data_IF_952395085759
#
_entry.id   IF_952395085759
#
_cell.length_a   1.000
_cell.length_b   1.000
_cell.length_c   1.000
_cell.angle_alpha   90.00
_cell.angle_beta   90.00
_cell.angle_gamma   90.00
#
_symmetry.space_group_name_H-M   'P 1'
#
loop_
_entity.id
_entity.type
_entity.pdbx_description
1 polymer ?
#
# COMPACT_ATOMS: atom_id res chain seq x y z
N UNK A 1 2.41 -22.04 -3.11
CA UNK A 1 2.70 -20.80 -3.59
C UNK A 1 4.57 -20.80 -3.29
N UNK A 2 5.19 -19.96 -3.68
CA UNK A 2 6.93 -19.72 -3.51
C UNK A 2 6.95 -17.59 -2.68
N UNK A 3 7.92 -18.07 -2.12
CA UNK A 3 8.69 -16.91 -1.58
C UNK A 3 8.77 -15.96 -3.01
N UNK A 4 9.46 -16.42 -4.24
CA UNK A 4 9.94 -15.61 -5.42
C UNK A 4 8.09 -14.77 -5.99
N UNK A 5 6.86 -15.80 -5.97
CA UNK A 5 6.17 -15.70 -6.29
C UNK A 5 5.17 -15.05 -5.70
N UNK A 6 5.04 -15.02 -4.29
CA UNK A 6 4.71 -13.81 -3.43
C UNK A 6 5.33 -12.57 -3.23
N UNK A 7 6.33 -12.66 -3.42
CA UNK A 7 7.23 -11.40 -3.78
C UNK A 7 6.97 -10.66 -5.11
N UNK A 8 6.66 -11.07 -6.03
CA UNK A 8 6.53 -10.69 -7.19
C UNK A 8 4.82 -10.20 -7.50
N UNK A 9 4.50 -10.95 -6.55
CA UNK A 9 2.72 -9.89 -6.59
C UNK A 9 2.95 -8.79 -5.81
N UNK A 10 2.77 -8.83 -4.54
CA UNK A 10 3.04 -8.25 -2.98
C UNK A 10 4.29 -6.53 -3.55
N UNK A 11 5.22 -6.98 -4.76
CA UNK A 11 6.19 -5.85 -5.04
C UNK A 11 5.67 -5.22 -5.87
N UNK A 12 4.75 -6.17 -6.58
CA UNK A 12 4.06 -5.41 -8.32
C UNK A 12 3.09 -4.26 -7.76
N UNK A 13 2.31 -4.94 -6.92
CA UNK A 13 0.88 -4.03 -6.31
C UNK A 13 0.97 -2.93 -5.50
N UNK A 14 2.72 -3.56 -4.95
CA UNK A 14 3.39 -2.12 -3.64
C UNK A 14 3.27 -0.66 -4.13
N UNK A 15 4.49 -1.35 -5.23
CA UNK A 15 4.76 -0.43 -6.65
C UNK A 15 4.43 0.48 -7.64
N UNK A 16 3.02 -0.27 -8.09
CA UNK A 16 1.83 0.62 -8.00
C UNK A 16 1.14 1.34 -7.34
N UNK A 17 0.91 1.08 -5.99
CA UNK A 17 0.17 1.73 -5.03
C UNK A 17 0.94 2.76 -4.27
N UNK A 18 2.09 2.94 -4.78
CA UNK A 18 3.14 4.15 -4.06
C UNK A 18 3.33 5.01 -5.05
N UNK A 19 3.22 4.70 -6.61
CA UNK A 19 3.41 5.70 -7.39
C UNK A 19 2.16 6.29 -7.93
N UNK A 20 0.90 5.57 -8.17
CA UNK A 20 -0.32 6.67 -8.22
C UNK A 20 -1.03 7.06 -6.71
N UNK A 21 -0.36 6.90 -5.14
CA UNK A 21 -0.90 7.36 -4.18
C UNK A 21 0.28 8.90 -3.97
N UNK A 22 1.18 8.35 -4.32
CA UNK A 22 2.20 10.21 -4.36
C UNK A 22 2.34 10.84 -5.56
N UNK A 23 1.60 9.92 -6.73
CA UNK A 23 0.95 11.21 -8.08
C UNK A 23 0.04 12.20 -7.34
N UNK A 24 -1.26 11.03 -7.18
CA UNK A 24 -2.69 11.47 -6.30
C UNK A 24 -2.36 12.84 -5.53
N UNK A 25 -1.31 12.81 -4.43
CA UNK A 25 -1.04 13.36 -3.47
C UNK A 25 -0.26 14.59 -3.56
N UNK A 26 0.72 14.70 -4.56
CA UNK A 26 1.49 15.59 -5.08
C UNK A 26 0.33 16.74 -5.71
N UNK A 27 -0.80 16.38 -6.13
CA UNK A 27 -1.70 16.88 -7.13
C UNK A 27 -2.32 17.75 -5.94
N UNK A 28 -2.86 17.37 -4.77
CA UNK A 28 -3.61 17.23 -3.65
C UNK A 28 -2.54 18.25 -3.28
N UNK A 29 -1.73 18.61 -3.16
CA UNK A 29 -0.42 19.75 -2.78
C UNK A 29 -0.48 20.52 -3.67
N UNK A 30 -0.73 20.52 -4.82
CA UNK A 30 -1.07 21.84 -5.93
C UNK A 30 0.19 21.69 -7.02
N UNK A 31 0.76 20.74 -6.90
CA UNK A 31 2.07 20.38 -8.21
C UNK A 31 1.29 20.66 -9.32
N UNK A 32 0.25 20.49 -9.78
CA UNK A 32 -0.05 20.81 -10.99
C UNK A 32 0.46 19.36 -12.15
N UNK A 33 0.06 18.18 -11.27
CA UNK A 33 -0.48 17.08 -12.19
C UNK A 33 -1.63 16.73 -13.11
N UNK A 34 -2.35 17.25 -12.45
CA UNK A 34 -4.18 16.75 -12.68
C UNK A 34 -4.29 16.51 -14.45
N UNK A 35 -3.35 17.01 -15.39
CA UNK A 35 -3.31 16.88 -16.88
C UNK A 35 -3.80 15.46 -17.34
N UNK A 36 -2.94 14.80 -16.75
CA UNK A 36 -3.03 13.63 -16.63
C UNK A 36 -4.15 12.22 -16.12
N UNK A 37 -4.60 13.18 -15.22
CA UNK A 37 -5.35 12.09 -14.22
C UNK A 37 -7.20 12.54 -14.76
N UNK A 38 -7.63 13.57 -15.56
CA UNK A 38 -8.35 13.99 -16.47
C UNK A 38 -8.84 13.20 -17.12
N UNK A 39 -7.73 12.42 -18.02
CA UNK A 39 -7.88 11.94 -19.28
C UNK A 39 -8.20 10.44 -19.01
N UNK A 40 -7.45 9.56 -17.83
CA UNK A 40 -7.81 8.28 -17.96
C UNK A 40 -8.46 7.76 -16.62
N UNK A 41 -9.82 6.58 -16.24
CA UNK A 41 -9.83 5.83 -15.23
C UNK A 41 -8.80 5.30 -14.14
N UNK A 42 -7.41 5.79 -14.79
CA UNK A 42 -6.42 4.66 -14.57
C UNK A 42 -6.25 5.01 -13.00
N UNK A 43 -6.57 5.62 -12.14
CA UNK A 43 -6.35 5.51 -10.32
C UNK A 43 -7.46 4.49 -10.40
N UNK A 44 -7.78 3.84 -10.91
CA UNK A 44 -8.68 2.30 -10.80
C UNK A 44 -7.61 1.37 -10.27
N UNK A 45 -6.66 1.16 -11.55
CA UNK A 45 -5.70 0.44 -11.72
C UNK A 45 -5.00 -0.38 -10.62
N UNK A 46 -4.44 0.60 -9.13
CA UNK A 46 -3.95 0.07 -7.84
C UNK A 46 -5.09 -0.73 -7.34
N UNK A 47 -6.11 0.11 -7.24
CA UNK A 47 -7.37 -0.74 -6.41
C UNK A 47 -8.22 -2.43 -7.19
N UNK A 48 -7.70 -2.29 -8.54
CA UNK A 48 -7.98 -3.67 -9.42
C UNK A 48 -6.46 -5.01 -8.79
N UNK A 49 -5.11 -3.97 -9.10
CA UNK A 49 -4.55 -5.16 -8.72
C UNK A 49 -4.23 -5.42 -7.17
N UNK A 50 -4.83 -4.42 -5.86
CA UNK A 50 -4.54 -4.83 -4.52
C UNK A 50 -6.01 -5.88 -4.86
N UNK A 51 -6.86 -5.89 -5.46
CA UNK A 51 -8.15 -6.82 -5.65
C UNK A 51 -7.47 -8.40 -5.61
N UNK A 52 -7.03 -8.17 -6.99
CA UNK A 52 -6.61 -9.44 -8.27
C UNK A 52 -5.83 -10.07 -7.08
N UNK A 53 -4.30 -9.58 -6.73
CA UNK A 53 -3.55 -10.35 -6.04
C UNK A 53 -3.97 -10.24 -4.45
N UNK A 54 -4.82 -9.64 -3.73
CA UNK A 54 -5.41 -10.61 -2.73
C UNK A 54 -6.25 -11.82 -3.02
N UNK A 55 -6.95 -11.76 -3.84
CA UNK A 55 -7.74 -13.21 -4.53
C UNK A 55 -6.70 -13.94 -4.92
N UNK A 56 -5.68 -13.89 -5.48
CA UNK A 56 -4.59 -14.90 -5.88
C UNK A 56 -4.47 -15.59 -4.69
N UNK A 57 -3.78 -14.29 -3.37
CA UNK A 57 -3.01 -15.03 -2.73
C UNK A 57 -3.93 -15.80 -1.74
N UNK A 58 -5.12 -15.79 -1.72
CA UNK A 58 -6.13 -16.11 -1.12
C UNK A 58 -6.27 -17.30 -1.33
N UNK A 59 -6.51 -17.71 -2.71
CA UNK A 59 -6.79 -19.03 -3.19
C UNK A 59 -6.17 -19.37 -3.61
N UNK A 60 -4.09 -19.03 -3.54
CA UNK A 60 -3.13 -19.95 -3.32
C UNK A 60 -3.11 -20.09 -2.27
N UNK A 61 -3.56 -19.85 -0.91
CA UNK A 61 -3.34 -20.62 0.55
C UNK A 61 -4.44 -21.34 0.76
N UNK A 62 -5.20 -21.19 0.46
CA UNK A 62 -6.32 -22.21 0.83
C UNK A 62 -6.63 -23.37 0.09
N UNK A 63 -6.36 -23.22 -1.54
CA UNK A 63 -6.73 -24.35 -2.62
C UNK A 63 -5.38 -24.65 -3.47
N UNK A 64 -4.11 -24.04 -3.39
CA UNK A 64 -3.67 -24.22 -4.69
C UNK A 64 -1.89 -24.95 -3.77
N UNK A 65 -1.89 -24.08 -2.30
CA UNK A 65 -0.47 -24.67 -1.68
C UNK A 65 -0.68 -25.94 -0.53
N UNK A 66 0.08 -26.91 -0.63
CA UNK A 66 0.44 -27.85 0.12
C UNK A 66 0.88 -27.02 1.85
N UNK A 67 0.25 -27.95 2.80
CA UNK A 67 0.89 -27.48 4.17
C UNK A 67 2.41 -27.30 4.50
N UNK A 68 3.42 -27.93 3.73
CA UNK A 68 4.69 -27.66 3.67
C UNK A 68 4.95 -26.12 3.39
N UNK A 69 4.72 -25.87 2.54
CA UNK A 69 4.68 -24.40 1.71
C UNK A 69 3.96 -23.84 2.46
N UNK A 70 2.88 -24.32 2.95
CA UNK A 70 1.96 -22.85 3.79
C UNK A 70 2.90 -22.15 5.19
N UNK A 71 3.25 -23.68 5.26
CA UNK A 71 3.78 -23.51 7.01
C UNK A 71 5.57 -22.70 6.59
N UNK A 72 6.10 -23.03 5.52
CA UNK A 72 7.10 -21.96 5.24
C UNK A 72 6.90 -20.22 4.43
N UNK A 73 6.00 -20.26 4.40
CA UNK A 73 5.43 -18.98 3.89
C UNK A 73 4.58 -18.25 4.62
N UNK A 74 3.68 -19.17 5.81
CA UNK A 74 3.45 -18.12 7.20
C UNK A 74 3.78 -18.51 8.48
N UNK A 75 5.13 -18.47 8.95
CA UNK A 75 5.54 -19.33 9.56
C UNK A 75 5.76 -17.69 11.01
N UNK A 76 6.40 -18.36 11.98
CA UNK A 76 6.71 -17.34 12.62
C UNK A 76 7.05 -16.42 12.49
N UNK A 77 8.81 -16.10 11.85
CA UNK A 77 9.32 -15.26 11.21
C UNK A 77 8.28 -14.09 10.55
N UNK A 78 7.58 -14.68 9.78
CA UNK A 78 6.67 -13.97 8.95
C UNK A 78 5.55 -13.27 9.30
N UNK A 79 5.20 -13.71 10.71
CA UNK A 79 4.08 -12.68 11.16
C UNK A 79 4.82 -12.17 12.24
N UNK A 80 5.74 -12.44 12.51
CA UNK A 80 6.57 -10.96 12.80
C UNK A 80 7.01 -9.85 12.45
N UNK A 81 7.29 -10.26 11.23
CA UNK A 81 7.48 -9.12 10.47
C UNK A 81 6.25 -8.20 9.72
N UNK A 82 5.43 -9.32 9.56
CA UNK A 82 3.64 -8.66 9.85
C UNK A 82 3.66 -7.60 10.52
N UNK A 83 4.02 -8.11 12.19
CA UNK A 83 3.34 -7.23 13.04
C UNK A 83 4.57 -6.06 13.43
N UNK A 84 5.16 -5.98 12.75
CA UNK A 84 6.77 -5.21 13.19
C UNK A 84 6.30 -4.14 12.09
N UNK A 85 5.93 -4.45 10.97
CA UNK A 85 4.96 -3.50 9.53
C UNK A 85 4.39 -3.06 9.89
N UNK A 86 3.21 -3.52 10.73
CA UNK A 86 1.30 -3.15 11.35
C UNK A 86 2.10 -1.77 12.54
N UNK A 87 2.97 -2.21 12.98
CA UNK A 87 3.27 -1.22 13.78
C UNK A 87 4.28 -0.04 13.58
N UNK A 88 4.78 0.26 12.14
CA UNK A 88 5.61 1.19 11.51
C UNK A 88 4.71 1.97 11.30
N UNK A 89 3.73 1.05 10.11
CA UNK A 89 2.38 1.93 9.46
C UNK A 89 1.11 2.28 10.75
N UNK A 90 1.42 2.02 11.87
CA UNK A 90 0.72 2.45 12.36
C UNK A 90 0.70 4.17 13.01
N UNK A 91 2.51 3.65 13.35
CA UNK A 91 2.88 5.35 13.41
C UNK A 91 3.30 6.34 12.49
N UNK A 92 3.42 5.27 11.31
CA UNK A 92 3.40 6.23 10.31
C UNK A 92 2.09 6.93 9.46
N UNK A 93 1.27 6.35 9.53
CA UNK A 93 -0.25 6.91 9.70
C UNK A 93 -0.50 7.78 10.69
N UNK A 94 -0.28 7.52 11.88
CA UNK A 94 -0.54 8.86 13.15
C UNK A 94 0.14 9.82 13.09
N UNK A 95 1.80 9.89 13.08
CA UNK A 95 2.30 11.08 12.28
C UNK A 95 1.74 11.62 11.26
N UNK A 96 1.39 11.19 10.10
CA UNK A 96 0.99 11.84 8.72
C UNK A 96 -0.03 12.83 8.66
N UNK A 97 -1.13 11.60 9.42
CA UNK A 97 -2.60 12.26 9.68
C UNK A 97 -2.31 13.16 10.79
N UNK A 98 -1.60 13.52 11.26
CA UNK A 98 -1.19 14.57 12.36
C UNK A 98 -0.81 15.67 11.90
N UNK A 99 0.02 15.55 11.06
CA UNK A 99 1.08 16.55 9.78
C UNK A 99 -0.14 17.34 9.13
N UNK A 100 -1.17 16.25 8.19
CA UNK A 100 -1.99 16.83 7.56
C UNK A 100 -3.09 17.65 8.19
N UNK A 101 -3.18 17.04 9.25
CA UNK A 101 -4.49 17.98 9.78
C UNK A 101 -3.70 19.50 10.28
N UNK A 102 -2.86 18.93 10.93
CA UNK A 102 -1.47 20.16 11.29
C UNK A 102 -1.30 21.45 10.23
N UNK A 103 -1.49 21.13 9.42
CA UNK A 103 -1.05 22.03 7.72
C UNK A 103 -2.50 22.67 7.08
N UNK A 104 -3.94 22.32 7.71
CA UNK A 104 -5.19 22.73 7.63
C UNK A 104 -5.32 24.22 7.94
N UNK A 105 -5.80 25.12 6.94
CA UNK A 105 -6.08 26.60 7.14
C UNK A 105 -7.19 26.41 7.98
N UNK A 106 -7.51 26.39 9.20
CA UNK A 106 -8.75 26.33 10.02
C UNK A 106 -9.65 27.24 9.77
N UNK A 107 -8.87 28.82 9.84
CA UNK A 107 -9.50 30.29 9.64
C UNK A 107 -10.25 30.21 8.62
N UNK A 108 -10.32 29.42 7.33
CA UNK A 108 -11.27 29.72 5.95
C UNK A 108 -11.55 28.07 6.00
N UNK A 109 -12.06 26.91 6.76
CA UNK A 109 -12.37 26.31 6.76
C UNK A 109 -13.91 26.21 5.58
N UNK A 110 -14.04 25.28 4.77
CA UNK A 110 -14.56 25.28 3.57
C UNK A 110 -14.88 23.46 3.68
N UNK A 111 -15.98 23.44 2.71
CA UNK A 111 -16.64 22.23 2.25
C UNK A 111 -15.44 21.75 1.33
N UNK A 112 -15.13 22.48 0.18
CA UNK A 112 -14.03 22.55 0.01
C UNK A 112 -12.72 21.74 0.42
N UNK A 113 -12.17 22.47 1.37
CA UNK A 113 -10.95 22.13 1.94
C UNK A 113 -11.37 21.33 3.25
N UNK A 114 -12.09 20.93 3.27
CA UNK A 114 -12.66 19.56 3.87
C UNK A 114 -12.51 18.19 3.01
N UNK A 115 -13.27 18.28 1.54
CA UNK A 115 -12.61 17.59 0.97
C UNK A 115 -11.16 16.75 0.56
N UNK A 116 -10.69 17.98 0.05
CA UNK A 116 -9.32 17.76 -0.05
C UNK A 116 -8.83 17.49 0.60
N UNK A 117 -8.63 17.66 2.61
CA UNK A 117 -8.50 16.76 3.55
C UNK A 117 -8.76 15.52 3.55
N UNK A 118 -9.72 15.29 3.10
CA UNK A 118 -10.14 13.80 3.02
C UNK A 118 -9.83 12.81 2.06
N UNK A 119 -9.40 13.91 1.07
CA UNK A 119 -8.57 12.97 -0.01
C UNK A 119 -7.20 12.66 0.09
N UNK A 120 -6.79 13.89 0.59
CA UNK A 120 -5.05 13.99 1.21
C UNK A 120 -4.86 12.60 2.50
N UNK A 121 -5.46 12.15 3.62
CA UNK A 121 -5.38 11.34 4.13
C UNK A 121 -5.75 10.13 3.36
N UNK A 122 -6.60 9.89 2.73
CA UNK A 122 -6.68 8.64 1.72
C UNK A 122 -5.75 8.57 1.10
N UNK A 123 -5.09 9.47 0.69
CA UNK A 123 -3.71 9.41 -0.65
C UNK A 123 -2.60 8.84 0.22
N UNK A 124 -2.20 9.42 1.49
CA UNK A 124 -0.96 9.22 2.18
C UNK A 124 -1.76 7.83 3.44
N UNK A 125 -2.84 7.26 3.78
CA UNK A 125 -2.82 5.70 4.09
C UNK A 125 -2.76 5.15 2.69
N UNK A 126 -3.14 5.37 1.53
CA UNK A 126 -2.68 4.07 0.44
C UNK A 126 -1.12 3.92 -0.03
N UNK A 127 -0.58 5.53 0.24
CA UNK A 127 0.75 5.74 0.29
C UNK A 127 1.53 4.84 0.78
N UNK A 128 1.20 4.57 2.54
CA UNK A 128 1.45 4.01 3.54
C UNK A 128 1.52 2.55 3.42
N UNK A 129 0.12 2.41 2.93
CA UNK A 129 0.13 0.75 2.79
C UNK A 129 0.95 0.28 1.41
N UNK A 130 1.14 0.75 0.79
CA UNK A 130 1.92 0.67 -0.59
C UNK A 130 3.50 0.46 -0.35
N UNK A 131 3.94 1.53 0.50
CA UNK A 131 5.54 1.04 0.90
C UNK A 131 5.63 0.41 1.56
N UNK A 132 4.86 -0.32 2.81
CA UNK A 132 5.21 -1.39 3.60
C UNK A 132 4.76 -2.08 3.04
N UNK A 133 4.02 -2.68 1.95
CA UNK A 133 3.79 -3.55 1.04
C UNK A 133 5.42 -4.25 0.38
N UNK A 134 5.54 -3.22 -0.27
CA UNK A 134 6.86 -3.29 -1.21
C UNK A 134 7.81 -3.71 0.17
N UNK A 135 7.76 -3.35 0.94
CA UNK A 135 9.49 -3.03 2.30
C UNK A 135 8.71 -5.10 2.57
N UNK A 136 7.79 -5.19 2.81
CA UNK A 136 7.54 -6.74 3.42
C UNK A 136 7.89 -7.94 1.58
N UNK A 137 7.54 -7.36 0.93
CA UNK A 137 7.84 -8.42 -0.04
C UNK A 137 9.35 -7.98 -0.35
N UNK A 138 10.11 -6.98 -0.53
CA UNK A 138 11.48 -7.37 -0.08
C UNK A 138 12.46 -8.78 0.84
N UNK A 139 11.73 -8.92 1.96
CA UNK A 139 11.48 -9.85 3.05
C UNK A 139 11.45 -11.34 2.25
N UNK A 140 10.35 -11.71 1.67
CA UNK A 140 10.30 -12.35 1.15
C UNK A 140 11.01 -12.76 -0.68
N UNK A 141 11.57 -12.17 -0.81
CA UNK A 141 12.70 -12.18 -2.30
C UNK A 141 13.82 -11.94 -1.42
N UNK A 142 14.61 -12.22 0.23
CA UNK A 142 15.78 -12.52 0.81
C UNK A 142 15.50 -13.97 0.50
N UNK A 143 14.25 -14.71 1.37
CA UNK A 143 13.90 -15.92 1.52
C UNK A 143 13.97 -16.40 0.37
N UNK A 144 13.59 -16.08 -0.69
CA UNK A 144 13.55 -17.38 -2.27
C UNK A 144 14.70 -16.74 -2.64
N UNK A 145 15.98 -16.26 -1.92
CA UNK A 145 17.58 -16.10 -2.49
C UNK A 145 18.15 -17.63 -1.71
N UNK A 146 17.78 -17.57 -0.34
CA UNK A 146 18.69 -17.95 0.86
C UNK A 146 18.51 -19.21 1.40
N UNK A 147 17.32 -19.66 0.59
CA UNK A 147 16.81 -21.39 1.11
C UNK A 147 15.74 -21.48 2.44
#
# INVERSE_FOLDING_TARGET
>A
MTFFKRFLVLFTCGSVQVFFATYLLLELFGFGLGWHLAVHNIMFVPGVLVFLGSGYLTISYYFLSDDASNNALYDEFTALRYYKLATAGYVINGIGIFMLYSAQDWSSWSFELANNMIYQIAAFAWLTFGALLVWFSVGDYRESKSG
#
